data_IF_419746398616
#
_entry.id   IF_419746398616
#
_cell.length_a   1.000
_cell.length_b   1.000
_cell.length_c   1.000
_cell.angle_alpha   90.00
_cell.angle_beta   90.00
_cell.angle_gamma   90.00
#
_symmetry.space_group_name_H-M   'P 1'
#
loop_
_entity.id
_entity.type
_entity.pdbx_description
1 polymer ?
#
# COMPACT_ATOMS: atom_id res chain seq x y z
N UNK A 1 4.94 -2.97 25.36
CA UNK A 1 4.78 -4.03 24.58
C UNK A 1 4.56 -3.69 23.05
N UNK A 2 5.09 -2.92 21.62
CA UNK A 2 4.88 -2.82 20.34
C UNK A 2 4.04 -4.10 20.16
N UNK A 3 3.16 -4.08 19.42
CA UNK A 3 1.98 -5.21 18.57
C UNK A 3 2.46 -5.12 17.47
N UNK A 4 3.89 -5.69 17.01
CA UNK A 4 3.93 -6.03 15.36
C UNK A 4 2.84 -7.41 14.97
N UNK A 5 2.60 -6.82 14.00
CA UNK A 5 1.60 -8.14 13.54
C UNK A 5 3.00 -8.77 12.04
N UNK A 6 3.50 -10.24 12.86
CA UNK A 6 4.58 -11.23 12.13
C UNK A 6 3.20 -11.72 11.05
N UNK A 7 4.52 -11.84 10.12
CA UNK A 7 3.90 -13.04 8.87
C UNK A 7 4.62 -14.11 9.06
N UNK A 8 3.71 -15.17 8.58
CA UNK A 8 4.10 -16.77 8.66
C UNK A 8 6.14 -17.15 7.64
N UNK A 9 6.34 -15.99 7.25
CA UNK A 9 7.48 -16.34 6.23
C UNK A 9 8.37 -15.13 6.62
N UNK A 10 9.06 -15.55 7.56
CA UNK A 10 10.25 -14.89 7.78
C UNK A 10 10.10 -12.82 7.73
N UNK A 11 9.05 -12.40 8.31
CA UNK A 11 8.99 -10.90 8.89
C UNK A 11 9.13 -9.69 8.11
N UNK A 12 8.63 -9.55 7.06
CA UNK A 12 7.74 -8.29 6.60
C UNK A 12 7.33 -7.63 7.70
N UNK A 13 7.20 -6.67 7.96
CA UNK A 13 6.96 -6.03 9.55
C UNK A 13 6.06 -4.60 9.20
N UNK A 14 4.86 -4.26 9.71
CA UNK A 14 3.96 -3.52 9.31
C UNK A 14 4.23 -2.74 10.35
N UNK A 15 4.31 -1.76 10.79
CA UNK A 15 3.49 -0.59 11.75
C UNK A 15 2.34 0.31 11.18
N UNK A 16 1.07 -0.32 11.89
CA UNK A 16 -0.18 0.32 11.08
C UNK A 16 -0.85 -0.64 10.88
N UNK A 17 -2.21 -0.31 10.29
CA UNK A 17 -3.15 -1.68 10.08
C UNK A 17 -3.30 -0.83 8.23
N UNK A 18 -3.62 -2.51 7.80
CA UNK A 18 -3.31 -2.55 5.84
C UNK A 18 -4.99 -2.42 5.65
N UNK A 19 -5.45 -1.88 5.10
CA UNK A 19 -7.02 -2.42 4.82
C UNK A 19 -7.07 -3.62 3.91
N UNK A 20 -6.49 -4.09 3.11
CA UNK A 20 -6.31 -5.13 2.46
C UNK A 20 -6.33 -6.57 2.57
N UNK A 21 -5.79 -6.57 4.16
CA UNK A 21 -5.84 -7.39 5.11
C UNK A 21 -7.08 -7.94 5.51
N UNK A 22 -7.57 -6.45 5.52
CA UNK A 22 -9.29 -6.54 6.73
C UNK A 22 -10.24 -6.88 5.84
N UNK A 23 -10.44 -6.51 4.68
CA UNK A 23 -11.52 -6.27 3.54
C UNK A 23 -12.72 -7.44 4.20
N UNK A 24 -12.15 -9.06 4.67
CA UNK A 24 -13.32 -9.57 5.05
C UNK A 24 -13.95 -9.32 6.24
N UNK A 25 -13.23 -8.39 7.13
CA UNK A 25 -14.37 -7.55 8.28
C UNK A 25 -13.12 -6.46 9.12
N UNK A 26 -13.81 -5.49 8.19
CA UNK A 26 -12.79 -4.17 8.30
C UNK A 26 -12.93 -3.47 9.71
N UNK A 27 -13.58 -3.82 10.64
CA UNK A 27 -14.21 -3.30 11.65
C UNK A 27 -12.79 -3.73 12.65
N UNK A 28 -12.17 -4.65 12.08
CA UNK A 28 -11.16 -5.14 13.11
C UNK A 28 -10.06 -3.85 12.25
N UNK A 29 -10.21 -3.58 11.66
CA UNK A 29 -8.93 -2.30 10.61
C UNK A 29 -9.20 -1.06 11.64
N UNK A 30 -10.54 -0.56 11.88
CA UNK A 30 -10.64 0.35 12.72
C UNK A 30 -10.23 0.41 13.67
N UNK A 31 -10.62 -1.28 14.74
CA UNK A 31 -10.05 -0.97 16.08
C UNK A 31 -8.62 -1.62 16.15
N UNK A 32 -8.25 -2.13 15.60
CA UNK A 32 -6.36 -1.98 15.51
C UNK A 32 -5.70 -0.52 15.05
N UNK A 33 -6.21 0.52 14.42
CA UNK A 33 -6.17 1.85 14.59
C UNK A 33 -6.15 2.38 15.58
N UNK A 34 -7.18 2.38 16.52
CA UNK A 34 -7.49 2.93 17.98
C UNK A 34 -6.66 2.63 18.43
N UNK A 35 -6.24 1.51 18.34
CA UNK A 35 -4.82 0.40 19.48
C UNK A 35 -4.02 1.32 19.28
N UNK A 36 -3.00 1.48 18.03
CA UNK A 36 -1.74 1.71 17.66
C UNK A 36 -1.75 3.38 17.43
N UNK A 37 -2.73 3.90 16.76
CA UNK A 37 -2.59 5.47 17.45
C UNK A 37 -1.86 6.44 18.00
N UNK A 38 -2.08 5.97 19.41
CA UNK A 38 -1.16 6.67 20.49
C UNK A 38 0.30 6.08 20.55
N UNK A 39 0.26 5.34 19.59
CA UNK A 39 1.97 4.64 20.30
C UNK A 39 3.14 5.04 18.93
N UNK A 40 2.14 5.45 18.00
CA UNK A 40 2.48 6.05 16.63
C UNK A 40 3.16 7.74 16.99
N UNK A 41 4.92 7.43 16.31
CA UNK A 41 5.31 8.79 16.52
C UNK A 41 5.07 9.96 15.90
N UNK A 42 4.83 11.04 16.95
CA UNK A 42 4.30 12.41 15.65
C UNK A 42 5.25 12.82 14.67
N UNK A 43 6.08 12.62 14.73
CA UNK A 43 6.80 12.76 13.04
C UNK A 43 6.68 11.86 12.00
N UNK A 44 5.77 10.74 12.85
CA UNK A 44 5.35 10.19 11.05
C UNK A 44 3.96 10.85 10.64
N UNK A 45 3.41 11.39 10.97
CA UNK A 45 2.11 12.13 11.52
C UNK A 45 2.48 13.51 10.39
N UNK A 46 3.58 14.19 10.65
CA UNK A 46 4.01 15.37 10.20
C UNK A 46 4.81 15.06 9.09
N UNK A 47 5.45 13.84 8.63
CA UNK A 47 5.91 13.69 7.41
C UNK A 47 4.89 12.82 6.46
N UNK A 48 3.80 12.44 6.72
CA UNK A 48 2.57 11.87 5.52
C UNK A 48 2.08 13.70 5.70
N UNK A 49 1.80 14.41 6.15
CA UNK A 49 1.02 15.32 6.06
C UNK A 49 1.83 16.50 4.74
N UNK A 50 3.21 16.26 5.29
CA UNK A 50 4.17 16.65 4.31
C UNK A 50 4.10 16.51 2.85
N UNK A 51 4.11 14.93 3.17
CA UNK A 51 3.91 13.96 1.84
C UNK A 51 2.92 14.22 1.01
N UNK A 52 1.53 14.43 1.85
CA UNK A 52 0.17 14.76 0.78
C UNK A 52 0.28 16.15 0.51
N UNK A 53 0.69 16.99 0.99
CA UNK A 53 1.37 18.30 0.43
C UNK A 53 2.16 18.32 -1.37
N UNK A 54 2.94 17.66 -1.20
CA UNK A 54 3.93 17.47 -2.19
C UNK A 54 3.03 16.60 -3.44
N UNK A 55 2.18 15.72 -3.31
CA UNK A 55 1.49 14.88 -3.83
C UNK A 55 0.47 16.14 -4.80
N UNK A 56 0.18 16.75 -3.73
CA UNK A 56 -1.43 17.84 -4.30
C UNK A 56 -0.61 18.43 -4.95
N UNK A 57 0.48 18.68 -4.81
CA UNK A 57 1.15 19.82 -5.82
C UNK A 57 1.49 19.41 -6.85
N UNK A 58 1.96 17.98 -7.19
CA UNK A 58 2.47 17.62 -8.24
C UNK A 58 1.78 16.95 -8.57
N UNK A 59 0.61 16.79 -8.60
CA UNK A 59 -0.92 16.21 -8.94
C UNK A 59 -1.85 17.38 -9.75
N UNK A 60 -1.91 19.01 -9.20
CA UNK A 60 -2.42 19.94 -9.00
C UNK A 60 -3.59 19.23 -8.36
N UNK A 61 -4.12 18.83 -7.32
CA UNK A 61 -5.30 17.98 -6.57
C UNK A 61 -5.64 19.37 -5.70
N UNK A 62 -6.65 19.94 -5.60
CA UNK A 62 -7.40 20.71 -4.64
C UNK A 62 -7.47 20.16 -3.08
N UNK A 63 -7.80 19.26 -3.22
CA UNK A 63 -7.81 18.27 -2.01
C UNK A 63 -6.89 16.31 -1.90
N UNK A 64 -6.29 16.59 -0.86
CA UNK A 64 -5.70 15.13 -0.60
C UNK A 64 -6.33 14.88 0.86
N UNK A 65 -7.20 14.48 1.12
CA UNK A 65 -7.49 14.00 2.87
C UNK A 65 -7.55 12.66 3.33
N UNK A 66 -7.46 12.58 4.42
CA UNK A 66 -7.64 10.88 5.15
C UNK A 66 -8.82 11.07 4.92
N UNK A 67 -9.05 9.57 4.29
CA UNK A 67 -10.43 8.96 4.07
C UNK A 67 -11.49 8.69 5.54
N UNK A 68 -12.44 8.69 5.62
CA UNK A 68 -13.39 8.67 6.85
C UNK A 68 -14.77 7.93 6.73
N UNK A 69 -14.71 6.95 7.32
CA UNK A 69 -15.51 5.69 6.95
C UNK A 69 -16.44 6.36 8.81
N UNK A 70 -18.15 6.59 8.11
CA UNK A 70 -19.15 6.80 8.61
C UNK A 70 -19.06 6.14 9.76
N UNK A 71 -19.45 6.43 10.94
CA UNK A 71 -19.51 5.26 11.91
C UNK A 71 -18.32 4.65 12.35
N UNK A 72 -17.16 5.20 11.34
CA UNK A 72 -16.19 4.31 12.73
C UNK A 72 -14.44 5.00 12.62
N UNK A 73 -15.06 6.37 11.83
CA UNK A 73 -13.84 7.52 11.80
C UNK A 73 -12.96 7.04 10.78
N UNK A 74 -11.61 8.04 11.01
CA UNK A 74 -10.56 8.05 10.15
C UNK A 74 -9.63 6.63 9.77
N UNK A 75 -9.37 6.78 8.52
CA UNK A 75 -8.52 5.41 7.71
C UNK A 75 -7.14 5.63 8.75
N UNK A 76 -6.56 4.68 8.73
CA UNK A 76 -4.96 4.97 8.73
C UNK A 76 -4.29 5.70 7.77
N UNK A 77 -4.14 6.79 7.34
CA UNK A 77 -3.48 7.83 6.79
C UNK A 77 -2.01 7.28 5.98
N UNK A 78 -1.45 6.28 6.55
CA UNK A 78 0.03 5.42 6.26
C UNK A 78 0.38 4.70 7.16
N UNK A 79 0.93 3.49 5.99
CA UNK A 79 1.46 2.54 7.19
C UNK A 79 3.65 3.06 6.89
N UNK A 80 4.15 1.99 7.42
CA UNK A 80 5.48 2.01 8.14
C UNK A 80 5.72 0.60 7.73
N UNK A 81 6.33 -0.29 6.37
CA UNK A 81 6.91 -1.09 6.11
C UNK A 81 8.41 -1.37 6.40
N UNK A 82 9.03 -2.53 6.56
CA UNK A 82 10.21 -2.30 7.25
C UNK A 82 10.20 -4.22 6.35
N UNK A 83 10.92 -4.04 5.54
CA UNK A 83 11.56 -5.58 4.80
C UNK A 83 12.96 -5.74 5.14
N UNK A 84 13.12 -6.52 6.47
CA UNK A 84 14.38 -6.80 6.39
C UNK A 84 15.19 -7.93 5.66
N UNK A 85 16.75 -7.92 5.91
CA UNK A 85 17.48 -9.23 5.17
C UNK A 85 16.69 -10.13 4.89
N UNK A 86 16.40 -10.79 3.08
CA UNK A 86 15.74 -11.87 2.94
C UNK A 86 14.60 -11.80 2.89
N UNK A 87 13.95 -10.41 2.76
CA UNK A 87 12.44 -10.77 3.08
C UNK A 87 12.05 -10.02 1.51
N UNK A 88 10.76 -10.12 0.66
CA UNK A 88 10.48 -9.79 -0.57
C UNK A 88 9.18 -9.50 0.12
N UNK A 89 8.59 -8.42 -1.10
CA UNK A 89 6.74 -8.33 -0.73
C UNK A 89 6.00 -9.31 -2.59
N UNK A 90 5.56 -10.37 -2.18
CA UNK A 90 5.09 -11.35 -3.44
C UNK A 90 4.44 -10.79 -4.04
N UNK A 91 4.17 -10.89 -5.66
CA UNK A 91 3.44 -10.54 -6.64
C UNK A 91 2.20 -10.72 -6.62
N UNK A 92 1.64 -9.69 -6.68
CA UNK A 92 0.03 -8.63 -6.17
C UNK A 92 -0.29 -7.89 -6.60
N UNK A 93 -1.40 -7.44 -6.72
CA UNK A 93 -2.41 -6.15 -7.23
C UNK A 93 -3.46 -5.82 -6.25
N UNK A 94 -3.18 -4.44 -6.31
CA UNK A 94 -4.30 -3.83 -5.01
C UNK A 94 -5.17 -3.08 -5.88
N UNK A 95 -6.33 -3.24 -5.73
CA UNK A 95 -7.57 -3.01 -6.41
C UNK A 95 -9.25 -2.36 -5.28
N UNK A 96 -8.72 -1.43 -4.25
CA UNK A 96 -9.64 -1.31 -3.22
C UNK A 96 -11.49 -1.66 -3.73
N UNK A 97 -11.60 -1.36 -4.66
CA UNK A 97 -12.83 -1.03 -5.52
C UNK A 97 -13.22 -2.79 -5.92
N UNK A 98 -12.23 -3.23 -6.16
CA UNK A 98 -12.58 -4.64 -6.53
C UNK A 98 -12.57 -5.86 -5.32
N UNK A 99 -11.51 -5.53 -4.33
CA UNK A 99 -11.49 -6.29 -2.88
C UNK A 99 -11.96 -5.94 -2.19
N UNK A 100 -12.34 -5.07 -2.19
CA UNK A 100 -13.64 -4.83 -1.08
C UNK A 100 -14.76 -4.51 -1.76
N UNK A 101 -15.06 -5.19 -2.76
CA UNK A 101 -16.45 -4.20 -3.63
C UNK A 101 -17.82 -4.66 -2.67
N UNK A 102 -17.63 -6.23 -2.36
CA UNK A 102 -18.44 -6.62 -1.32
C UNK A 102 -18.62 -5.87 0.08
N UNK A 103 -17.85 -4.51 0.41
CA UNK A 103 -18.14 -4.03 1.70
C UNK A 103 -18.48 -2.49 0.90
N UNK A 104 -19.13 -1.90 1.57
CA UNK A 104 -19.99 -0.68 1.82
C UNK A 104 -18.92 0.84 2.22
N UNK A 105 -17.33 0.06 2.19
CA UNK A 105 -16.86 1.22 2.81
C UNK A 105 -16.48 2.85 1.64
N UNK A 106 -15.86 3.58 2.37
CA UNK A 106 -16.05 4.93 1.49
C UNK A 106 -15.27 4.75 0.93
N UNK A 107 -13.83 4.02 0.47
CA UNK A 107 -12.84 3.70 -0.43
C UNK A 107 -13.07 3.06 -1.75
N UNK A 108 -13.97 2.47 -1.49
CA UNK A 108 -14.76 1.37 -2.90
C UNK A 108 -15.45 2.47 -4.07
N UNK A 109 -15.89 3.62 -3.81
CA UNK A 109 -16.28 4.47 -4.03
C UNK A 109 -15.63 5.71 -5.09
N UNK A 110 -14.32 5.31 -5.12
CA UNK A 110 -13.20 5.77 -6.06
C UNK A 110 -12.74 5.46 -7.46
N UNK A 111 -12.47 6.91 -8.29
CA UNK A 111 -12.54 6.29 -9.37
C UNK A 111 -11.47 5.72 -10.05
N UNK A 112 -10.43 5.72 -9.20
CA UNK A 112 -8.89 5.35 -9.56
C UNK A 112 -8.33 5.62 -8.36
N UNK A 113 -7.59 4.36 -8.12
CA UNK A 113 -6.61 4.01 -6.96
C UNK A 113 -4.98 4.59 -7.31
N UNK A 114 -3.86 5.14 -6.89
CA UNK A 114 -2.65 5.36 -6.90
C UNK A 114 -2.10 4.76 -5.59
N UNK A 115 -0.86 4.30 -5.76
CA UNK A 115 -0.18 4.17 -4.46
C UNK A 115 0.96 5.03 -4.13
N UNK A 116 1.25 5.71 -3.03
CA UNK A 116 2.51 6.59 -2.91
C UNK A 116 3.23 5.73 -2.00
N UNK A 117 4.72 5.73 -2.03
CA UNK A 117 5.58 5.15 -1.27
C UNK A 117 6.76 6.21 -1.19
N UNK A 118 7.21 6.01 -0.26
CA UNK A 118 8.17 6.55 0.18
C UNK A 118 9.18 5.81 0.89
N UNK A 119 11.09 6.13 0.42
CA UNK A 119 12.02 5.47 0.89
C UNK A 119 12.38 6.01 1.66
N UNK A 120 12.32 5.37 3.03
CA UNK A 120 13.28 6.30 4.18
C UNK A 120 14.20 5.31 4.50
N UNK A 121 14.47 4.28 4.12
CA UNK A 121 16.26 4.03 4.17
C UNK A 121 16.07 2.42 3.12
N UNK A 122 17.10 2.61 1.84
CA UNK A 122 17.02 1.44 1.05
C UNK A 122 18.32 0.89 1.62
N UNK A 123 17.74 -0.55 1.31
CA UNK A 123 18.78 -1.61 1.22
C UNK A 123 19.84 -1.14 0.52
N UNK A 124 20.80 -2.53 0.67
CA UNK A 124 21.88 -2.83 -0.12
C UNK A 124 22.12 -2.94 -1.61
N UNK A 125 21.27 -4.41 -1.76
CA UNK A 125 20.51 -4.74 -2.56
C UNK A 125 19.74 -5.58 -2.97
N UNK A 126 19.01 -5.35 -4.24
CA UNK A 126 17.64 -5.72 -4.25
C UNK A 126 16.42 -4.91 -3.68
N UNK A 127 15.59 -5.10 -2.84
CA UNK A 127 14.28 -4.64 -2.82
C UNK A 127 13.83 -3.57 -3.86
N UNK A 128 14.05 -3.51 -5.10
CA UNK A 128 13.25 -2.87 -6.44
C UNK A 128 11.96 -3.13 -6.94
N UNK A 129 11.41 -2.16 -6.81
CA UNK A 129 9.96 -2.85 -7.33
C UNK A 129 10.05 -3.08 -8.76
N UNK A 130 8.86 -4.36 -8.87
CA UNK A 130 8.99 -4.36 -10.14
C UNK A 130 7.36 -4.10 -10.47
N UNK A 131 7.04 -3.60 -11.94
CA UNK A 131 5.87 -3.56 -11.94
C UNK A 131 5.65 -3.86 -13.73
N UNK A 132 4.48 -5.46 -13.56
CA UNK A 132 4.89 -5.67 -14.79
C UNK A 132 3.23 -5.35 -15.30
N UNK A 133 3.24 -5.14 -17.19
CA UNK A 133 2.47 -4.35 -17.70
C UNK A 133 0.93 -5.60 -18.29
N UNK A 134 0.61 -5.90 -16.80
CA UNK A 134 -0.72 -7.10 -16.69
C UNK A 134 -1.26 -6.34 -15.51
N UNK A 135 -2.59 -6.17 -15.88
CA UNK A 135 -3.73 -5.91 -14.63
C UNK A 135 -4.42 -6.90 -14.70
N UNK A 136 -4.66 -7.55 -13.69
CA UNK A 136 -5.64 -8.71 -12.72
C UNK A 136 -6.72 -8.55 -13.93
N UNK A 137 -7.34 -10.00 -14.31
CA UNK A 137 -8.36 -10.77 -14.81
C UNK A 137 -9.05 -11.94 -14.15
N UNK A 138 -10.28 -12.13 -14.05
CA UNK A 138 -10.65 -12.90 -13.43
C UNK A 138 -10.37 -14.45 -13.84
N UNK A 139 -9.87 -14.75 -14.86
CA UNK A 139 -9.10 -15.85 -15.06
C UNK A 139 -7.71 -16.00 -14.36
N UNK A 140 -7.15 -15.06 -14.08
CA UNK A 140 -5.69 -15.07 -12.99
C UNK A 140 -5.82 -15.48 -11.74
N UNK A 141 -7.13 -16.15 -11.22
CA UNK A 141 -7.44 -16.45 -10.01
C UNK A 141 -6.79 -17.80 -10.08
N UNK A 142 -6.47 -18.65 -11.66
CA UNK A 142 -5.77 -19.65 -11.14
C UNK A 142 -4.42 -19.38 -10.55
N UNK A 143 -3.92 -18.51 -10.90
CA UNK A 143 -2.33 -18.40 -9.86
C UNK A 143 -2.42 -17.67 -8.89
N UNK A 144 -3.47 -17.74 -8.57
CA UNK A 144 -3.76 -17.26 -6.77
C UNK A 144 -2.97 -18.36 -5.56
N UNK A 145 -1.85 -17.48 -4.99
CA UNK A 145 -1.74 -18.50 -4.04
C UNK A 145 -2.59 -18.71 -2.68
N UNK A 146 -3.25 -20.26 -2.42
CA UNK A 146 -3.83 -20.21 -1.48
C UNK A 146 -3.50 -19.97 -0.07
N UNK A 147 -4.56 -19.04 0.58
CA UNK A 147 -4.46 -18.51 1.70
C UNK A 147 -3.54 -17.21 1.98
N UNK A 148 -3.42 -16.57 0.84
CA UNK A 148 -2.03 -15.75 0.91
C UNK A 148 -2.51 -14.29 -0.68
N UNK A 149 -2.40 -13.28 -0.14
CA UNK A 149 -2.40 -12.04 -0.88
C UNK A 149 -1.85 -12.49 -2.22
N UNK A 150 -0.59 -13.38 -2.84
CA UNK A 150 -0.24 -13.06 -3.48
C UNK A 150 -0.86 -14.13 -4.70
N UNK A 151 0.45 -13.93 -6.10
CA UNK A 151 0.06 -15.06 -7.18
C UNK A 151 1.29 -15.48 -7.62
N UNK A 152 1.17 -16.49 -8.48
CA UNK A 152 2.18 -17.31 -8.77
C UNK A 152 2.51 -16.69 -9.57
N UNK A 153 4.24 -16.62 -10.25
CA UNK A 153 4.66 -16.05 -11.94
C UNK A 153 4.17 -16.35 -13.06
N UNK A 154 3.77 -17.72 -13.08
CA UNK A 154 3.17 -17.49 -14.52
C UNK A 154 1.89 -16.38 -14.93
N UNK A 155 1.04 -15.94 -13.71
CA UNK A 155 0.42 -14.70 -14.45
C UNK A 155 1.58 -14.11 -15.22
N UNK A 156 1.92 -13.37 -14.95
CA UNK A 156 2.90 -12.30 -15.64
C UNK A 156 3.60 -12.70 -16.65
N UNK A 157 3.49 -13.76 -16.97
CA UNK A 157 4.23 -14.65 -18.34
C UNK A 157 3.55 -14.16 -19.65
N UNK A 158 5.65 -13.46 -19.91
CA UNK A 158 5.75 -12.25 -21.09
C UNK A 158 5.02 -11.07 -21.00
N UNK A 159 5.09 -10.25 -19.73
CA UNK A 159 4.62 -8.81 -19.43
C UNK A 159 5.99 -7.98 -19.35
N UNK A 160 5.71 -7.20 -19.88
CA UNK A 160 6.76 -6.16 -19.94
C UNK A 160 6.82 -5.58 -18.64
N UNK A 161 7.98 -5.58 -17.99
CA UNK A 161 8.30 -5.22 -16.53
C UNK A 161 9.12 -3.84 -16.65
N UNK A 162 8.56 -2.60 -15.84
CA UNK A 162 9.20 -1.73 -15.12
C UNK A 162 9.90 -2.02 -13.81
N UNK A 163 10.67 -1.56 -13.68
CA UNK A 163 12.11 -1.76 -12.35
C UNK A 163 12.09 -0.67 -12.05
N UNK A 164 12.30 0.28 -10.78
CA UNK A 164 12.51 1.32 -10.70
C UNK A 164 13.29 0.52 -9.15
N UNK A 165 14.37 0.97 -8.42
CA UNK A 165 15.30 1.08 -7.14
C UNK A 165 15.12 2.05 -6.69
N UNK A 166 15.01 2.24 -5.38
CA UNK A 166 14.20 3.40 -4.84
C UNK A 166 15.70 3.96 -4.03
N UNK A 167 15.65 4.89 -3.77
CA UNK A 167 16.75 5.48 -2.75
C UNK A 167 16.43 6.06 -1.58
N UNK A 168 17.27 6.40 -0.64
CA UNK A 168 16.58 7.42 0.64
C UNK A 168 16.24 8.54 0.15
N UNK A 169 15.04 9.14 0.42
CA UNK A 169 14.26 10.66 -0.13
C UNK A 169 13.45 10.31 -1.09
N UNK A 170 13.54 9.54 -2.21
CA UNK A 170 12.21 8.87 -3.33
C UNK A 170 10.88 9.04 -2.71
N UNK A 171 10.44 9.37 -3.96
CA UNK A 171 8.70 9.45 -3.76
C UNK A 171 8.43 9.35 -4.89
N UNK A 172 7.72 7.73 -4.96
CA UNK A 172 7.51 7.49 -6.21
C UNK A 172 5.54 6.85 -5.95
N UNK A 173 5.24 7.48 -7.29
CA UNK A 173 4.08 6.72 -7.48
C UNK A 173 3.22 5.80 -8.91
N UNK A 174 2.89 5.20 -8.61
CA UNK A 174 2.48 4.06 -9.50
C UNK A 174 0.96 3.54 -9.07
N UNK A 175 0.35 2.61 -10.23
CA UNK A 175 -0.82 2.23 -10.52
C UNK A 175 -0.75 0.86 -10.02
N UNK A 176 -1.51 0.55 -8.69
CA UNK A 176 -1.06 -0.62 -7.76
C UNK A 176 -1.97 -2.06 -8.39
N UNK A 177 -2.94 -1.26 -9.46
CA UNK A 177 -3.89 -2.40 -10.21
C UNK A 177 -3.08 -3.59 -11.43
N UNK A 178 -1.87 -2.58 -11.51
CA UNK A 178 -0.64 -3.52 -12.32
C UNK A 178 -0.75 -4.57 -11.04
N UNK A 179 0.05 -5.66 -11.93
CA UNK A 179 0.44 -6.54 -10.87
C UNK A 179 2.40 -6.14 -10.53
N UNK A 180 2.57 -6.00 -9.11
CA UNK A 180 3.94 -5.36 -8.95
C UNK A 180 4.49 -6.60 -7.56
N UNK A 181 5.31 -6.04 -7.37
CA UNK A 181 6.38 -7.06 -6.16
C UNK A 181 7.66 -5.65 -5.83
N UNK A 182 7.96 -6.39 -4.74
CA UNK A 182 9.48 -5.86 -4.10
C UNK A 182 10.25 -7.10 -3.95
N UNK A 183 11.56 -7.02 -5.07
CA UNK A 183 12.75 -7.70 -4.87
C UNK A 183 13.06 -8.16 -3.06
N UNK A 184 13.61 -9.40 -3.47
CA UNK A 184 14.17 -9.55 -2.30
C UNK A 184 14.81 -8.75 -1.88
N UNK A 185 15.01 -8.56 -0.66
CA UNK A 185 15.93 -7.38 -0.09
C UNK A 185 17.24 -8.20 0.80
N UNK A 186 18.56 -7.63 0.29
CA UNK A 186 19.85 -7.80 0.52
C UNK A 186 20.15 -7.11 1.71
N UNK A 187 20.98 -7.50 2.94
CA UNK A 187 22.18 -6.27 3.84
C UNK A 187 21.01 -5.60 4.68
N UNK A 188 20.66 -4.58 4.22
CA UNK A 188 20.28 -3.17 5.40
C UNK A 188 18.88 -3.51 4.78
N UNK A 189 17.54 -3.32 6.44
CA UNK A 189 16.27 -2.86 6.34
C UNK A 189 16.10 -2.08 5.27
N UNK A 190 14.89 -2.49 4.34
CA UNK A 190 14.61 -1.41 3.57
C UNK A 190 13.36 -1.58 3.98
N UNK A 191 13.34 0.64 4.55
CA UNK A 191 12.46 1.08 5.36
C UNK A 191 11.46 1.78 4.51
N UNK A 192 9.90 1.96 4.67
CA UNK A 192 9.02 2.43 3.57
C UNK A 192 7.99 3.07 4.31
N UNK A 193 7.70 4.28 4.25
CA UNK A 193 6.74 4.37 4.62
C UNK A 193 5.27 4.43 2.91
N UNK A 194 4.32 4.21 3.65
CA UNK A 194 3.25 4.19 2.31
C UNK A 194 1.89 3.86 2.33
N UNK A 195 1.44 4.70 1.75
CA UNK A 195 -0.42 5.03 1.48
C UNK A 195 -0.95 4.62 -0.06
N UNK A 196 -2.06 4.32 -0.04
CA UNK A 196 -2.94 4.50 -1.24
C UNK A 196 -3.93 5.76 -1.28
N UNK A 197 -4.33 6.43 -1.92
CA UNK A 197 -4.98 7.22 -2.52
C UNK A 197 -5.97 6.96 -3.70
N UNK A 198 -7.24 7.61 -3.45
CA UNK A 198 -7.97 7.28 -4.95
C UNK A 198 -8.72 8.84 -5.11
N UNK A 199 -8.41 8.60 -6.54
CA UNK A 199 -9.19 9.59 -6.54
C UNK A 199 -10.90 9.86 -7.09
N UNK A 200 -11.93 10.90 -6.27
CA UNK A 200 -13.07 10.84 -5.73
C UNK A 200 -13.84 11.64 -7.10
N UNK A 201 -13.51 12.29 -8.10
CA UNK A 201 -14.85 12.87 -8.79
C UNK A 201 -13.36 12.79 -10.31
N UNK A 202 -14.89 13.36 -11.18
CA UNK A 202 -14.04 12.73 -12.87
C UNK A 202 -13.36 13.70 -13.51
N UNK A 203 -13.01 15.44 -12.91
CA UNK A 203 -12.08 16.14 -13.08
C UNK A 203 -10.67 16.38 -12.34
N UNK A 204 -10.40 15.10 -11.19
CA UNK A 204 -9.50 14.30 -10.94
C UNK A 204 -8.83 15.62 -9.90
N UNK A 205 -9.41 16.16 -9.33
CA UNK A 205 -9.24 17.33 -8.43
C UNK A 205 -9.22 16.66 -6.73
N UNK A 206 -9.89 15.84 -6.70
CA UNK A 206 -10.16 15.46 -5.02
C UNK A 206 -9.74 13.95 -4.51
N UNK A 207 -9.09 13.91 -3.80
CA UNK A 207 -8.65 12.35 -3.47
C UNK A 207 -8.73 12.26 -1.75
N UNK A 208 -8.86 11.16 -1.41
CA UNK A 208 -8.74 10.44 -0.30
C UNK A 208 -8.01 9.45 -0.16
N UNK A 209 -6.93 9.50 1.17
CA UNK A 209 -6.27 8.24 0.96
C UNK A 209 -6.39 7.31 2.58
N UNK A 210 -5.52 6.58 1.95
CA UNK A 210 -5.72 5.13 3.11
C UNK A 210 -4.63 4.52 3.16
N UNK A 211 -4.55 3.36 3.82
CA UNK A 211 -3.37 2.31 4.07
C UNK A 211 -4.29 0.86 4.74
#
# INVERSE_FOLDING_TARGET
>A
SRKVSHYPNGALTTLGPYLARHTAAPDNYFTELRDIQPALPPSLNQLREQIYGWVQHALRLESLNIAHEPGCGDYAGSIVRFHANGVANPLHNDNIVRDAAENSLVVTQILHQLSCVVCLQECNAGGALRIYNKKWTPEDEQFKTAGELGYRSGVIENSEICEFSPRSGDIYLFNPAFYHEIDRVEGDTRITMGFFFGLTDKKMKHAIAWS
#
